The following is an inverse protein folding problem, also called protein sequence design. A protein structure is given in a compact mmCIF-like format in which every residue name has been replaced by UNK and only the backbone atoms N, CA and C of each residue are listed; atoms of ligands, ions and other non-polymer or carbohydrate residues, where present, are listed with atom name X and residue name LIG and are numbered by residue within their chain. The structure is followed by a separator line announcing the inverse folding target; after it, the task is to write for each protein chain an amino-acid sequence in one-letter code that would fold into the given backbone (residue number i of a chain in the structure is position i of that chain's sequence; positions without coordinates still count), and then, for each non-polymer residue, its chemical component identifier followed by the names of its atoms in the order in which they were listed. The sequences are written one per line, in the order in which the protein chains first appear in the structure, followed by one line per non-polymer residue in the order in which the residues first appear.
data_IF_727703391319
#
_entry.id   IF_727703391319
#
_cell.length_a   1.000
_cell.length_b   1.000
_cell.length_c   1.000
_cell.angle_alpha   90.00
_cell.angle_beta   90.00
_cell.angle_gamma   90.00
#
_symmetry.space_group_name_H-M   'P 1'
#
loop_
_entity.id
_entity.type
_entity.pdbx_description
1 polymer ?
#
# COMPACT_ATOMS: atom_id res chain seq x y z
N UNK A 1 5.39 -31.31 1.88
CA UNK A 1 4.49 -30.63 1.30
C UNK A 1 4.35 -29.45 1.54
N UNK A 2 4.53 -28.12 0.94
CA UNK A 2 4.36 -26.91 1.62
C UNK A 2 2.56 -26.39 2.24
N UNK A 3 2.89 -25.69 3.54
CA UNK A 3 1.93 -25.87 4.20
C UNK A 3 0.85 -24.84 2.86
N UNK A 4 -0.26 -25.81 3.10
CA UNK A 4 -1.23 -25.01 2.33
C UNK A 4 -1.84 -23.91 2.90
N UNK A 5 -1.91 -22.86 2.08
CA UNK A 5 -1.86 -20.90 2.18
C UNK A 5 -3.38 -21.43 3.15
N UNK A 6 -3.27 -20.95 4.48
CA UNK A 6 -4.72 -20.70 5.34
C UNK A 6 -5.55 -19.16 4.05
N UNK A 7 -7.36 -19.30 4.27
CA UNK A 7 -7.30 -18.66 3.74
C UNK A 7 -8.14 -17.70 4.52
N UNK A 8 -8.42 -16.35 4.52
CA UNK A 8 -9.36 -15.81 5.43
C UNK A 8 -10.29 -14.78 5.01
N UNK A 9 -11.52 -15.26 5.48
CA UNK A 9 -12.18 -13.58 4.91
C UNK A 9 -12.94 -12.79 6.07
N UNK A 10 -12.96 -11.75 5.92
CA UNK A 10 -13.73 -10.77 7.17
C UNK A 10 -14.74 -9.64 6.23
N UNK A 11 -15.65 -9.74 6.85
CA UNK A 11 -16.87 -8.94 6.18
C UNK A 11 -17.43 -7.99 7.64
N UNK A 12 -17.13 -6.48 7.27
CA UNK A 12 -17.30 -5.46 8.33
C UNK A 12 -18.38 -4.49 7.75
N UNK A 13 -18.89 -4.21 8.57
CA UNK A 13 -19.97 -3.09 7.78
C UNK A 13 -20.42 -2.05 8.85
N UNK A 14 -19.78 -0.75 8.72
CA UNK A 14 -19.80 0.47 9.36
C UNK A 14 -19.20 0.46 10.89
N UNK A 15 -18.20 -0.20 10.89
CA UNK A 15 -16.93 -0.11 11.69
C UNK A 15 -17.03 -1.81 12.56
N UNK A 16 -18.55 -2.71 12.13
CA UNK A 16 -18.71 -3.82 12.85
C UNK A 16 -18.52 -4.86 12.15
N UNK A 17 -17.49 -6.21 12.65
CA UNK A 17 -17.75 -7.44 11.70
C UNK A 17 -18.83 -7.85 12.21
N UNK A 18 -19.65 -8.52 10.51
CA UNK A 18 -20.53 -8.73 10.66
C UNK A 18 -20.22 -10.34 10.14
N UNK A 19 -19.16 -11.11 9.82
CA UNK A 19 -18.42 -12.51 9.76
C UNK A 19 -17.01 -12.41 9.97
N UNK A 20 -16.03 -13.37 10.62
CA UNK A 20 -15.22 -13.68 10.24
C UNK A 20 -15.03 -15.21 10.39
N UNK A 21 -14.20 -15.69 9.30
CA UNK A 21 -13.98 -17.12 9.05
C UNK A 21 -12.42 -17.34 8.53
N UNK A 22 -12.00 -18.20 8.96
CA UNK A 22 -10.84 -18.89 8.42
C UNK A 22 -11.16 -20.32 8.03
N UNK A 23 -10.58 -20.55 6.86
CA UNK A 23 -10.45 -21.97 5.88
C UNK A 23 -9.51 -22.37 6.03
N UNK A 24 -9.10 -23.98 5.10
CA UNK A 24 -7.95 -24.59 5.06
C UNK A 24 -6.73 -24.42 6.21
N UNK A 25 -6.58 -25.12 6.57
CA UNK A 25 -5.69 -25.53 7.88
C UNK A 25 -6.06 -26.69 9.14
N UNK A 26 -5.13 -27.90 8.67
CA UNK A 26 -5.31 -29.34 9.83
C UNK A 26 -5.70 -28.73 11.19
N UNK A 27 -5.48 -27.96 11.58
CA UNK A 27 -5.71 -27.20 13.14
C UNK A 27 -6.95 -25.61 13.34
N UNK A 28 -7.79 -25.53 11.81
CA UNK A 28 -7.99 -24.05 11.72
C UNK A 28 -7.35 -23.22 11.37
N UNK A 29 -7.03 -22.39 10.41
CA UNK A 29 -6.84 -21.11 9.90
C UNK A 29 -7.38 -19.92 11.08
N UNK A 30 -6.45 -19.57 11.73
CA UNK A 30 -7.24 -18.19 12.75
C UNK A 30 -7.44 -16.74 11.60
N UNK A 31 -7.71 -16.42 12.02
CA UNK A 31 -8.04 -15.18 10.98
C UNK A 31 -7.17 -13.92 11.65
N UNK A 32 -6.64 -13.93 12.91
CA UNK A 32 -5.67 -13.46 13.65
C UNK A 32 -4.13 -13.84 13.03
N UNK A 33 -3.59 -14.88 12.37
CA UNK A 33 -2.60 -15.11 11.80
C UNK A 33 -2.25 -14.49 10.74
N UNK A 34 -0.62 -13.82 10.92
CA UNK A 34 -0.17 -13.18 9.99
C UNK A 34 -0.01 -13.73 8.74
N UNK A 35 0.00 -12.71 7.39
CA UNK A 35 0.03 -13.07 6.08
C UNK A 35 0.54 -11.75 5.30
N UNK A 36 1.07 -12.68 4.54
CA UNK A 36 1.82 -11.37 3.57
C UNK A 36 0.75 -11.04 2.58
N UNK A 37 0.66 -9.64 2.53
CA UNK A 37 -0.56 -8.92 2.22
C UNK A 37 -0.28 -8.35 0.42
N UNK A 38 0.95 -8.07 0.11
CA UNK A 38 1.30 -8.41 -1.19
C UNK A 38 0.63 -6.47 -1.42
N UNK A 39 0.41 -6.78 -2.41
CA UNK A 39 -0.53 -5.40 -3.59
C UNK A 39 -1.42 -4.59 -2.40
N UNK A 40 -2.11 -5.09 -1.44
CA UNK A 40 -2.93 -4.89 -0.67
C UNK A 40 -1.87 -3.39 0.08
N UNK A 41 -0.69 -4.28 0.63
CA UNK A 41 0.53 -2.61 1.45
C UNK A 41 -0.17 -1.61 0.34
N UNK A 42 -0.07 -1.46 -0.71
CA UNK A 42 -0.09 -0.01 -1.40
C UNK A 42 -1.66 0.60 -1.00
N UNK A 43 -2.28 0.36 -0.26
CA UNK A 43 -3.51 0.68 0.22
C UNK A 43 -3.15 1.56 1.19
N UNK A 44 -2.26 0.76 2.12
CA UNK A 44 -1.94 1.29 3.55
C UNK A 44 -0.95 2.48 3.42
N UNK A 45 0.55 2.27 2.00
CA UNK A 45 1.10 3.25 1.96
C UNK A 45 0.41 4.90 1.20
N UNK A 46 -0.66 4.25 0.55
CA UNK A 46 -1.31 5.46 -0.46
C UNK A 46 -2.20 6.17 1.27
N UNK A 47 -2.62 5.91 2.11
CA UNK A 47 -3.06 6.30 3.61
C UNK A 47 -2.42 7.10 4.14
N UNK A 48 -0.86 6.39 4.48
CA UNK A 48 0.05 7.36 4.97
C UNK A 48 0.77 8.55 4.28
N UNK A 49 0.86 8.42 2.65
CA UNK A 49 1.14 9.60 1.91
C UNK A 49 0.14 10.74 2.25
N UNK A 50 -1.06 10.62 2.13
CA UNK A 50 -2.17 11.19 2.58
C UNK A 50 -2.09 11.64 3.83
N UNK A 51 -1.93 10.95 4.90
CA UNK A 51 -1.74 11.52 6.56
C UNK A 51 -0.34 12.57 5.84
N UNK A 52 0.46 12.25 5.30
CA UNK A 52 2.18 13.44 5.15
C UNK A 52 1.40 14.54 5.07
N UNK A 53 0.68 14.62 3.70
CA UNK A 53 0.55 15.79 3.04
C UNK A 53 -0.54 16.41 4.01
N UNK A 54 -1.49 15.69 4.94
CA UNK A 54 -2.45 16.22 6.33
C UNK A 54 -1.30 17.53 6.99
N UNK A 55 -0.33 16.66 7.18
CA UNK A 55 0.95 17.19 8.16
C UNK A 55 1.47 18.42 7.64
N UNK A 56 1.48 18.36 6.49
CA UNK A 56 2.26 19.05 5.68
C UNK A 56 3.91 18.83 5.66
N UNK A 57 4.48 17.52 5.69
CA UNK A 57 5.32 16.79 5.40
C UNK A 57 5.39 16.75 3.63
N UNK A 58 4.67 16.37 3.29
CA UNK A 58 4.21 16.31 2.03
C UNK A 58 3.36 17.45 1.33
N UNK A 59 3.81 18.32 0.22
CA UNK A 59 3.39 19.70 0.27
C UNK A 59 1.76 19.36 -0.50
N UNK A 60 1.72 18.56 -1.62
CA UNK A 60 0.33 17.77 -1.71
C UNK A 60 0.47 16.72 -3.04
N UNK A 61 -0.34 16.53 -3.53
CA UNK A 61 -0.27 14.97 -4.55
C UNK A 61 0.45 16.37 -6.15
N UNK A 62 0.30 16.98 -5.95
CA UNK A 62 1.19 18.00 -7.48
C UNK A 62 2.34 18.04 -7.30
N UNK A 63 3.40 17.54 -6.03
CA UNK A 63 4.48 18.02 -5.41
C UNK A 63 5.18 16.82 -6.57
N UNK A 64 6.47 17.35 -6.84
CA UNK A 64 7.36 16.70 -7.95
C UNK A 64 8.11 15.20 -6.85
N UNK A 65 8.21 14.27 -7.19
CA UNK A 65 9.04 13.43 -6.41
C UNK A 65 10.69 13.33 -6.45
N UNK A 66 10.95 14.25 -7.82
CA UNK A 66 12.38 14.18 -7.55
C UNK A 66 13.24 15.12 -6.29
N UNK A 67 12.44 16.28 -5.94
CA UNK A 67 13.02 16.65 -4.54
C UNK A 67 12.49 16.11 -3.58
N UNK A 68 11.70 14.74 -3.44
CA UNK A 68 11.50 13.88 -2.42
C UNK A 68 12.59 12.74 -2.19
N UNK A 69 13.29 12.61 -3.79
CA UNK A 69 13.69 11.23 -3.82
C UNK A 69 14.82 11.42 -4.49
N UNK A 70 15.45 12.32 -4.20
CA UNK A 70 16.92 12.97 -4.97
C UNK A 70 18.17 12.17 -4.60
N UNK A 71 18.19 11.08 -3.13
CA UNK A 71 19.32 10.17 -3.23
C UNK A 71 19.07 8.92 -4.25
N UNK A 72 17.82 8.36 -4.51
CA UNK A 72 17.33 7.20 -5.26
C UNK A 72 16.81 7.86 -6.46
N UNK A 73 16.95 8.25 -7.33
CA UNK A 73 17.05 8.99 -7.96
C UNK A 73 18.52 8.11 -9.37
N UNK A 74 18.58 7.84 -10.44
CA UNK A 74 19.22 7.45 -10.53
C UNK A 74 21.07 8.70 -11.08
N UNK A 75 22.04 8.51 -11.60
CA UNK A 75 22.64 9.12 -11.69
C UNK A 75 22.97 9.86 -13.45
N UNK A 76 22.26 9.65 -13.95
CA UNK A 76 21.54 10.69 -15.15
C UNK A 76 20.19 10.33 -15.20
N UNK A 77 19.32 11.00 -14.41
CA UNK A 77 17.59 10.81 -14.82
C UNK A 77 17.47 11.68 -15.97
N UNK A 78 16.24 11.03 -16.34
CA UNK A 78 15.18 11.22 -17.60
C UNK A 78 15.02 12.74 -17.16
N UNK A 79 15.12 13.42 -18.07
CA UNK A 79 14.63 15.21 -17.52
C UNK A 79 12.88 14.32 -17.35
N UNK A 80 12.13 14.37 -17.99
CA UNK A 80 11.18 13.70 -17.75
C UNK A 80 10.60 13.43 -16.35
N UNK A 81 11.55 12.84 -15.72
CA UNK A 81 11.55 12.22 -14.31
C UNK A 81 11.19 13.57 -13.06
N UNK A 82 11.65 14.73 -13.55
CA UNK A 82 11.24 16.05 -12.55
C UNK A 82 9.80 16.37 -12.80
N UNK A 83 9.01 16.01 -13.69
CA UNK A 83 7.14 15.93 -13.91
C UNK A 83 6.64 14.94 -13.60
N UNK A 84 6.93 14.34 -12.40
CA UNK A 84 6.67 12.84 -11.98
C UNK A 84 6.34 13.52 -10.63
N UNK A 85 4.65 13.48 -10.33
CA UNK A 85 4.32 14.12 -9.31
C UNK A 85 3.72 12.50 -8.05
N UNK A 86 3.66 12.94 -6.76
CA UNK A 86 3.14 12.18 -6.07
C UNK A 86 2.08 11.46 -6.56
N UNK A 87 1.12 12.24 -6.98
CA UNK A 87 -0.21 12.01 -7.54
C UNK A 87 0.16 10.80 -8.76
N UNK A 88 0.93 11.14 -9.34
CA UNK A 88 1.14 10.01 -10.66
C UNK A 88 1.42 8.11 -9.92
N UNK A 89 2.68 8.68 -8.91
CA UNK A 89 2.67 7.39 -8.30
C UNK A 89 1.64 6.65 -7.31
N UNK A 90 0.42 7.46 -6.53
CA UNK A 90 -1.15 6.73 -6.02
C UNK A 90 -1.52 6.61 -7.14
N UNK A 91 -1.47 7.23 -8.19
CA UNK A 91 -2.36 7.04 -9.77
C UNK A 91 -2.12 5.45 -9.74
N UNK A 92 -1.11 4.85 -9.63
CA UNK A 92 -0.57 4.06 -11.05
C UNK A 92 -0.44 4.05 -12.18
N UNK A 93 0.15 5.60 -12.65
CA UNK A 93 0.43 5.95 -14.09
C UNK A 93 1.70 5.82 -14.22
N UNK A 94 1.79 4.62 -15.51
CA UNK A 94 2.81 4.00 -15.45
C UNK A 94 4.40 4.96 -16.28
N UNK A 95 3.88 6.40 -15.90
CA UNK A 95 5.06 7.22 -16.60
C UNK A 95 5.41 7.81 -17.89
#
# INVERSE_FOLDING_TARGET
MAPGQGLTLIITQRGEILAERGYRGHRGHRTTTPSNIKSASKSVISALVGIAIAKGVIESVEQPIAGLLKSDLPSKPDPRLQQVTVGNLLSMQPG
#
